data_IF_591451637195
#
_entry.id   IF_591451637195
#
_cell.length_a   1.000
_cell.length_b   1.000
_cell.length_c   1.000
_cell.angle_alpha   90.00
_cell.angle_beta   90.00
_cell.angle_gamma   90.00
#
_symmetry.space_group_name_H-M   'P 1'
#
loop_
_entity.id
_entity.type
_entity.pdbx_description
1 polymer ?
#
# COMPACT_ATOMS: atom_id res chain seq x y z
N UNK A 1 -37.05 25.07 -16.27
CA UNK A 1 -35.86 26.30 -16.41
C UNK A 1 -34.91 25.52 -16.22
N UNK A 2 -34.02 25.86 -17.16
CA UNK A 2 -32.63 25.29 -17.63
C UNK A 2 -31.74 25.70 -16.19
N UNK A 3 -31.07 24.90 -15.91
CA UNK A 3 -30.01 25.09 -15.42
C UNK A 3 -28.39 23.83 -15.72
N UNK A 4 -27.43 25.13 -16.30
CA UNK A 4 -26.58 24.13 -17.00
C UNK A 4 -25.42 23.78 -15.82
N UNK A 5 -25.09 22.18 -15.78
CA UNK A 5 -23.96 21.87 -15.51
C UNK A 5 -23.29 21.37 -16.34
N UNK A 6 -22.32 21.48 -17.13
CA UNK A 6 -20.81 21.53 -17.80
C UNK A 6 -19.98 20.70 -16.36
N UNK A 7 -20.05 19.50 -16.68
CA UNK A 7 -19.03 19.00 -15.98
C UNK A 7 -17.75 19.18 -16.63
N UNK A 8 -16.78 19.89 -16.33
CA UNK A 8 -15.32 19.92 -17.32
C UNK A 8 -14.63 18.61 -17.13
N UNK A 9 -14.36 18.27 -18.04
CA UNK A 9 -13.41 17.12 -18.09
C UNK A 9 -11.92 17.43 -17.70
N UNK A 10 -11.41 17.12 -16.37
CA UNK A 10 -10.30 17.56 -16.17
C UNK A 10 -9.18 16.90 -16.84
N UNK A 11 -9.17 15.44 -17.24
CA UNK A 11 -7.66 15.32 -18.03
C UNK A 11 -8.75 15.14 -19.33
N UNK A 12 -8.35 15.72 -20.37
CA UNK A 12 -7.94 15.23 -22.17
C UNK A 12 -7.79 13.83 -21.96
N UNK A 13 -8.37 13.72 -23.29
CA UNK A 13 -8.25 11.65 -23.51
C UNK A 13 -6.69 11.45 -23.58
N UNK A 14 -5.64 11.09 -22.58
CA UNK A 14 -5.14 10.09 -22.56
C UNK A 14 -5.20 8.45 -22.41
N UNK A 15 -5.32 7.86 -23.00
CA UNK A 15 -5.16 6.48 -23.51
C UNK A 15 -4.72 5.79 -22.32
N UNK A 16 -5.49 4.77 -21.67
CA UNK A 16 -5.19 3.82 -21.09
C UNK A 16 -3.58 3.65 -20.48
N UNK A 17 -2.85 4.42 -20.07
CA UNK A 17 -1.52 2.93 -19.97
C UNK A 17 -1.32 2.05 -19.23
N UNK A 18 -0.73 0.76 -19.78
CA UNK A 18 -0.24 -0.02 -18.65
C UNK A 18 0.77 0.16 -17.82
N UNK A 19 0.58 -0.52 -16.87
CA UNK A 19 1.48 -0.26 -15.45
C UNK A 19 2.93 -0.42 -15.89
N UNK A 20 2.70 -1.31 -16.95
CA UNK A 20 4.75 -2.32 -16.88
C UNK A 20 5.26 -1.02 -18.19
N UNK A 21 4.19 -0.06 -18.54
CA UNK A 21 4.81 0.83 -19.44
C UNK A 21 6.42 1.62 -19.16
N UNK A 22 6.58 1.54 -17.65
CA UNK A 22 7.44 2.48 -17.23
C UNK A 22 8.16 1.86 -16.52
N UNK A 23 8.93 0.30 -17.63
CA UNK A 23 10.03 -0.45 -17.26
C UNK A 23 10.31 -1.12 -18.79
N UNK A 24 9.90 0.40 -19.96
CA UNK A 24 10.25 -0.30 -21.63
C UNK A 24 11.80 -0.06 -21.50
N UNK A 25 12.34 -1.18 -21.79
CA UNK A 25 14.20 -1.41 -22.01
C UNK A 25 14.76 -1.61 -20.82
N UNK A 26 14.11 -2.29 -19.60
CA UNK A 26 14.41 -2.42 -18.14
C UNK A 26 14.94 -4.38 -18.61
N UNK A 27 14.39 -4.81 -19.01
CA UNK A 27 14.13 -6.08 -18.94
C UNK A 27 13.58 -7.06 -18.05
N UNK A 28 13.13 -8.66 -18.62
CA UNK A 28 12.55 -9.48 -16.98
C UNK A 28 11.40 -9.07 -17.22
N UNK A 29 10.94 -9.47 -16.25
CA UNK A 29 9.18 -9.53 -15.77
C UNK A 29 8.39 -8.30 -15.10
N UNK A 30 8.91 -7.30 -14.72
CA UNK A 30 8.90 -5.85 -14.57
C UNK A 30 8.30 -4.95 -16.58
N UNK A 31 9.34 -5.47 -17.41
CA UNK A 31 9.18 -5.00 -18.68
C UNK A 31 7.93 -5.53 -19.24
N UNK A 32 7.67 -7.35 -19.07
CA UNK A 32 7.00 -8.30 -19.95
C UNK A 32 5.76 -8.31 -19.46
N UNK A 33 5.62 -8.06 -18.16
CA UNK A 33 4.22 -8.16 -17.66
C UNK A 33 3.64 -6.85 -16.96
N UNK A 34 2.13 -7.25 -17.59
CA UNK A 34 1.23 -6.20 -16.67
C UNK A 34 0.50 -6.64 -15.69
N UNK A 35 0.91 -7.31 -14.74
CA UNK A 35 -0.40 -8.36 -13.72
C UNK A 35 -1.32 -7.21 -12.70
N UNK A 36 -0.63 -6.32 -12.52
CA UNK A 36 -1.77 -5.71 -11.44
C UNK A 36 -1.33 -4.44 -10.21
N UNK A 37 -2.43 -4.54 -9.75
CA UNK A 37 -2.12 -3.88 -8.13
C UNK A 37 -1.25 -2.50 -8.20
N UNK A 38 -1.79 -1.35 -9.55
CA UNK A 38 -0.67 -0.38 -9.42
C UNK A 38 -0.99 0.75 -8.42
N UNK A 39 -0.27 0.89 -7.75
CA UNK A 39 -0.52 2.54 -6.58
C UNK A 39 0.65 3.51 -7.38
N UNK A 40 0.10 4.52 -7.66
CA UNK A 40 0.70 5.91 -7.52
C UNK A 40 1.01 6.85 -6.21
N UNK A 41 1.72 6.87 -5.83
CA UNK A 41 2.01 7.56 -4.74
C UNK A 41 2.74 9.35 -4.86
N UNK A 42 2.82 10.08 -3.82
CA UNK A 42 3.67 11.07 -4.51
C UNK A 42 4.37 11.57 -2.77
N UNK A 43 5.61 11.33 -2.79
CA UNK A 43 6.68 11.51 -1.97
C UNK A 43 6.89 13.35 -2.12
N UNK A 44 6.26 13.92 -1.12
CA UNK A 44 5.80 15.39 -0.59
C UNK A 44 7.45 15.94 -0.64
N UNK A 45 8.09 15.00 0.40
CA UNK A 45 9.31 15.47 0.72
C UNK A 45 10.68 15.83 -0.11
N UNK A 46 10.43 14.38 -1.33
CA UNK A 46 11.43 14.22 -2.44
C UNK A 46 10.82 14.95 -3.43
N UNK A 47 9.71 15.55 -3.04
CA UNK A 47 9.02 16.25 -4.60
C UNK A 47 9.10 15.02 -5.77
N UNK A 48 8.72 13.63 -5.77
CA UNK A 48 8.98 12.55 -6.12
C UNK A 48 7.75 11.69 -6.58
N UNK A 49 7.56 11.31 -7.74
CA UNK A 49 6.15 10.08 -8.08
C UNK A 49 7.28 9.06 -7.43
N UNK A 50 6.24 7.82 -6.60
CA UNK A 50 6.30 6.81 -6.68
C UNK A 50 5.44 5.66 -7.18
N UNK A 51 5.76 4.82 -8.43
CA UNK A 51 5.00 4.00 -9.17
C UNK A 51 5.38 2.30 -8.21
N UNK A 52 4.24 1.92 -8.28
CA UNK A 52 4.65 0.13 -8.07
C UNK A 52 3.93 -0.73 -9.07
N UNK A 53 3.69 -1.95 -9.61
CA UNK A 53 3.22 -3.19 -9.75
C UNK A 53 3.52 -4.52 -9.27
N UNK A 54 3.02 -5.49 -9.11
CA UNK A 54 3.64 -6.59 -9.34
C UNK A 54 4.03 -7.19 -10.85
N UNK A 55 4.92 -8.11 -10.99
CA UNK A 55 4.81 -9.24 -11.97
C UNK A 55 4.96 -10.47 -11.77
N UNK A 56 4.24 -11.23 -11.89
CA UNK A 56 4.03 -12.51 -11.16
C UNK A 56 3.18 -13.68 -12.33
N UNK A 57 2.95 -13.39 -13.76
CA UNK A 57 2.46 -14.19 -14.35
C UNK A 57 3.87 -14.84 -15.01
N UNK A 58 5.05 -14.78 -14.82
CA UNK A 58 6.09 -15.43 -14.61
C UNK A 58 6.87 -15.23 -13.30
N UNK A 59 7.79 -16.61 -13.69
CA UNK A 59 8.80 -16.25 -12.22
C UNK A 59 10.17 -16.13 -12.97
N UNK A 60 11.05 -14.95 -11.24
CA UNK A 60 10.30 -15.33 -10.39
C UNK A 60 9.37 -13.88 -10.20
N UNK A 61 8.36 -13.77 -9.11
CA UNK A 61 7.64 -12.85 -8.79
C UNK A 61 8.71 -12.31 -8.15
N UNK A 62 7.86 -10.88 -9.20
CA UNK A 62 8.43 -9.41 -8.31
C UNK A 62 7.95 -8.44 -8.05
N UNK A 63 8.00 -7.63 -7.14
CA UNK A 63 7.85 -5.96 -6.89
C UNK A 63 8.42 -5.46 -7.99
N UNK A 64 8.09 -4.52 -9.12
CA UNK A 64 8.25 -3.51 -9.46
C UNK A 64 7.84 -2.33 -9.11
N UNK A 65 9.09 -1.31 -8.74
CA UNK A 65 9.19 -0.41 -8.12
C UNK A 65 9.93 1.24 -9.12
N UNK A 66 9.22 1.97 -9.53
CA UNK A 66 9.42 3.07 -10.22
C UNK A 66 9.49 4.50 -9.36
N UNK A 67 11.01 5.24 -9.25
CA UNK A 67 10.62 6.59 -8.73
C UNK A 67 10.86 7.72 -9.76
N UNK A 68 10.65 8.97 -9.78
CA UNK A 68 10.94 9.84 -10.95
C UNK A 68 11.80 10.33 -10.85
N UNK A 69 12.27 11.08 -11.16
CA UNK A 69 13.65 11.70 -11.39
C UNK A 69 13.99 13.48 -10.96
N UNK A 70 12.51 13.80 -11.49
CA UNK A 70 12.05 14.94 -10.81
C UNK A 70 10.09 14.82 -10.77
N UNK A 71 9.62 15.93 -10.56
CA UNK A 71 8.67 16.10 -9.84
C UNK A 71 7.61 16.25 -11.15
N UNK A 72 7.87 16.01 -12.11
CA UNK A 72 7.78 16.01 -13.80
C UNK A 72 7.07 14.26 -13.57
N UNK A 73 5.43 13.73 -13.13
CA UNK A 73 4.66 12.45 -13.65
C UNK A 73 5.39 12.03 -14.79
N UNK A 74 5.43 12.66 -16.15
CA UNK A 74 5.69 12.04 -17.46
C UNK A 74 7.36 12.26 -17.71
N UNK A 75 8.31 12.31 -17.01
CA UNK A 75 9.34 12.30 -17.16
C UNK A 75 10.02 11.13 -17.21
N UNK A 76 11.28 10.81 -16.79
CA UNK A 76 12.51 9.80 -16.56
C UNK A 76 12.14 9.33 -15.26
N UNK A 77 12.35 8.10 -15.00
CA UNK A 77 12.66 7.21 -13.88
C UNK A 77 13.29 6.47 -13.27
N UNK A 78 13.49 6.52 -12.26
CA UNK A 78 14.97 5.36 -11.55
C UNK A 78 13.90 4.14 -11.45
N UNK A 79 14.33 2.97 -11.68
CA UNK A 79 13.32 1.68 -11.64
C UNK A 79 14.19 0.64 -11.19
N UNK A 80 13.58 -0.40 -10.64
CA UNK A 80 13.68 -1.78 -9.96
C UNK A 80 13.23 -2.34 -9.92
N UNK A 81 13.39 -4.01 -9.34
CA UNK A 81 12.71 -5.15 -9.47
C UNK A 81 12.94 -6.05 -8.32
N UNK A 82 12.09 -5.98 -7.36
CA UNK A 82 12.53 -6.81 -5.79
C UNK A 82 12.24 -8.18 -5.52
N UNK A 83 12.85 -9.26 -5.69
CA UNK A 83 12.52 -10.66 -6.13
C UNK A 83 11.48 -11.05 -4.77
N UNK A 84 10.59 -12.01 -5.24
CA UNK A 84 9.88 -12.59 -4.24
C UNK A 84 9.84 -13.93 -4.25
N UNK A 85 11.26 -14.54 -5.05
CA UNK A 85 11.49 -15.40 -5.39
C UNK A 85 10.35 -16.62 -6.50
N UNK A 86 10.64 -17.87 -6.51
CA UNK A 86 9.63 -18.53 -6.98
C UNK A 86 8.54 -19.29 -6.33
N UNK A 87 7.86 -19.11 -5.34
CA UNK A 87 7.12 -19.37 -3.87
C UNK A 87 6.33 -18.17 -3.72
N UNK A 88 6.70 -17.16 -3.76
CA UNK A 88 6.31 -15.83 -2.26
C UNK A 88 5.31 -15.44 -3.34
N UNK A 89 4.80 -15.57 -3.75
CA UNK A 89 3.04 -14.17 -4.72
C UNK A 89 2.98 -13.29 -3.39
N UNK A 90 3.88 -12.29 -3.95
CA UNK A 90 3.25 -10.69 -3.47
C UNK A 90 2.15 -9.83 -3.46
N UNK A 91 1.20 -10.91 -3.50
CA UNK A 91 -0.13 -9.94 -3.61
C UNK A 91 -0.68 -8.44 -2.52
N UNK A 92 -1.23 -7.50 -2.84
CA UNK A 92 -2.79 -6.51 -2.74
C UNK A 92 -1.45 -5.75 -1.96
N UNK A 93 -0.25 -5.38 -2.97
CA UNK A 93 0.71 -4.08 -2.00
C UNK A 93 -0.15 -3.22 -1.59
N UNK A 94 0.62 -2.48 -0.61
CA UNK A 94 0.36 -1.28 0.15
C UNK A 94 1.26 -0.39 0.52
N UNK A 95 1.59 0.92 -0.19
CA UNK A 95 2.55 1.43 0.36
C UNK A 95 2.64 2.90 1.00
N UNK A 96 3.63 2.78 1.53
CA UNK A 96 3.59 4.01 2.57
C UNK A 96 4.99 4.95 2.15
N UNK A 97 4.89 6.34 1.85
CA UNK A 97 6.12 6.80 1.78
C UNK A 97 6.26 7.53 3.48
N UNK A 98 7.00 7.35 4.08
CA UNK A 98 7.84 7.69 4.98
C UNK A 98 9.65 8.70 4.86
N UNK A 99 9.92 9.61 6.06
CA UNK A 99 10.87 10.43 5.43
C UNK A 99 12.16 9.59 5.51
N UNK A 100 12.53 8.58 5.80
CA UNK A 100 13.85 6.95 5.79
C UNK A 100 13.08 6.22 4.93
N UNK A 101 12.44 5.06 4.91
CA UNK A 101 12.06 4.86 3.51
C UNK A 101 10.69 4.38 3.06
N UNK A 102 10.59 4.14 1.69
CA UNK A 102 9.42 3.64 1.56
C UNK A 102 9.33 2.31 2.14
N UNK A 103 7.77 1.95 2.74
CA UNK A 103 7.75 1.06 3.27
C UNK A 103 6.38 0.72 2.42
N UNK A 104 6.77 -0.65 2.18
CA UNK A 104 5.61 -1.49 1.31
C UNK A 104 5.22 -2.77 2.14
N UNK A 105 3.98 -3.29 2.17
CA UNK A 105 3.47 -4.26 2.67
C UNK A 105 2.60 -5.53 1.38
N UNK A 106 2.41 -6.66 1.51
CA UNK A 106 2.10 -7.39 1.13
C UNK A 106 1.54 -8.66 1.66
N UNK A 107 0.01 -8.93 1.07
CA UNK A 107 0.02 -10.45 1.40
C UNK A 107 0.44 -11.56 0.86
N UNK A 108 1.31 -12.50 1.23
CA UNK A 108 1.78 -13.29 0.70
C UNK A 108 1.49 -14.64 0.18
N UNK A 109 0.98 -14.73 -0.47
CA UNK A 109 0.37 -16.70 -1.12
C UNK A 109 2.05 -17.28 -1.65
N UNK A 110 2.17 -18.53 -0.90
CA UNK A 110 3.10 -19.45 -0.99
C UNK A 110 2.21 -20.34 -2.29
N UNK A 111 3.33 -20.37 -3.45
CA UNK A 111 3.02 -21.34 -4.20
C UNK A 111 2.24 -20.49 -5.18
N UNK A 112 1.27 -19.33 -5.03
CA UNK A 112 0.48 -18.44 -6.16
C UNK A 112 -1.49 -18.94 -5.10
N UNK A 113 -1.02 -20.06 -4.26
CA UNK A 113 -2.16 -20.17 -3.34
C UNK A 113 -2.44 -20.09 -1.70
N UNK A 114 -1.47 -20.65 -1.15
CA UNK A 114 -1.46 -20.78 0.24
C UNK A 114 -1.22 -19.24 1.04
N UNK A 115 -2.07 -18.75 1.94
CA UNK A 115 -1.63 -17.47 2.70
C UNK A 115 -0.80 -17.81 3.46
N UNK A 116 0.60 -17.20 3.56
CA UNK A 116 1.37 -17.16 4.45
C UNK A 116 1.45 -15.75 5.40
N UNK A 117 0.28 -15.46 5.50
CA UNK A 117 0.36 -13.93 6.27
C UNK A 117 1.45 -12.58 5.66
N UNK A 118 0.55 -11.10 5.93
CA UNK A 118 1.79 -9.89 5.65
C UNK A 118 2.90 -10.55 5.70
N UNK A 119 3.79 -9.73 4.95
CA UNK A 119 5.56 -9.08 4.58
C UNK A 119 4.82 -7.70 4.62
N UNK A 120 6.00 -7.18 5.67
CA UNK A 120 6.10 -5.98 5.69
C UNK A 120 7.67 -5.30 5.57
N UNK A 121 8.02 -4.71 4.45
CA UNK A 121 9.52 -4.25 3.78
C UNK A 121 9.46 -2.92 3.62
N UNK A 122 10.63 -2.18 3.90
CA UNK A 122 11.15 -1.37 3.62
C UNK A 122 12.26 -1.13 2.59
N UNK A 123 12.19 0.00 1.90
CA UNK A 123 13.04 -0.23 0.40
C UNK A 123 13.49 1.16 0.80
N UNK A 124 14.76 0.48 0.23
CA UNK A 124 16.24 2.13 -0.04
C UNK A 124 15.79 3.71 -0.54
N UNK A 125 14.49 4.07 0.13
CA UNK A 125 14.27 5.28 -0.59
C UNK A 125 15.71 6.33 -1.19
N UNK A 126 16.54 6.11 0.22
CA UNK A 126 17.67 7.03 -0.13
C UNK A 126 18.48 6.91 -1.43
N UNK A 127 18.80 5.36 -1.68
CA UNK A 127 19.15 5.12 -3.31
C UNK A 127 18.41 5.32 -3.97
N UNK A 128 17.39 5.05 -3.98
CA UNK A 128 16.16 4.94 -4.87
C UNK A 128 16.06 6.77 -5.62
N UNK A 129 15.76 6.99 -4.85
CA UNK A 129 16.00 8.76 -5.30
C UNK A 129 16.69 9.13 -6.17
N UNK A 130 17.87 8.71 -6.07
CA UNK A 130 19.41 8.77 -6.75
C UNK A 130 19.38 8.27 -7.86
N UNK A 131 19.02 7.23 -8.37
CA UNK A 131 19.12 5.97 -9.00
C UNK A 131 19.99 4.68 -8.80
N UNK A 132 20.81 5.08 -7.42
CA UNK A 132 22.09 4.01 -7.06
C UNK A 132 20.92 2.93 -6.48
N UNK A 133 21.88 1.64 -6.92
CA UNK A 133 21.71 0.18 -6.44
C UNK A 133 20.68 0.29 -5.22
N UNK A 134 19.84 -0.41 -4.52
CA UNK A 134 18.63 -0.28 -3.94
C UNK A 134 18.33 -1.53 -3.32
N UNK A 135 18.36 -1.89 -1.86
CA UNK A 135 17.70 -2.61 -1.37
C UNK A 135 16.85 -2.57 -1.05
N UNK A 136 16.46 -3.96 0.31
CA UNK A 136 14.88 -4.01 0.86
C UNK A 136 15.04 -5.09 2.30
N UNK A 137 15.03 -4.21 3.05
CA UNK A 137 14.63 -5.52 4.16
C UNK A 137 13.26 -5.53 4.86
N UNK A 138 13.18 -7.11 5.45
CA UNK A 138 11.44 -7.56 5.31
C UNK A 138 11.19 -8.59 6.77
N UNK A 139 10.02 -8.03 7.07
CA UNK A 139 9.60 -9.45 8.10
C UNK A 139 8.68 -9.63 7.44
N UNK A 140 8.20 -10.90 7.59
CA UNK A 140 7.43 -11.94 7.24
C UNK A 140 6.42 -12.38 9.27
N UNK A 141 5.04 -12.06 8.74
CA UNK A 141 4.41 -12.57 9.83
C UNK A 141 3.51 -13.62 9.92
N UNK A 142 2.99 -13.88 10.93
CA UNK A 142 2.54 -15.30 10.51
C UNK A 142 0.49 -14.99 9.64
N UNK A 143 0.38 -16.55 9.23
CA UNK A 143 -1.32 -16.36 8.58
C UNK A 143 -2.18 -15.91 8.99
N UNK A 144 -1.69 -15.44 10.12
CA UNK A 144 -2.88 -15.09 11.31
C UNK A 144 -3.26 -13.36 10.96
N UNK A 145 -2.32 -12.90 10.17
CA UNK A 145 -2.30 -10.85 9.70
C UNK A 145 -2.10 -10.99 8.31
N UNK A 146 -3.43 -10.35 7.68
CA UNK A 146 -2.78 -9.86 6.78
C UNK A 146 -3.92 -8.35 6.46
N UNK A 147 -3.73 -7.91 5.48
CA UNK A 147 -4.18 -6.78 4.71
C UNK A 147 -3.44 -5.34 6.04
N UNK A 148 -2.09 -5.92 5.91
CA UNK A 148 -1.40 -4.79 7.03
C UNK A 148 -1.31 -3.27 6.11
N UNK A 149 -1.55 -2.20 6.32
CA UNK A 149 -1.07 -1.08 6.14
C UNK A 149 0.19 -0.44 7.14
N UNK A 150 0.95 -0.16 5.85
CA UNK A 150 2.26 1.17 6.44
C UNK A 150 1.55 2.15 6.53
N UNK A 151 1.96 3.30 7.14
CA UNK A 151 1.85 4.60 7.39
C UNK A 151 2.23 5.87 6.41
N UNK A 152 1.68 6.26 5.65
CA UNK A 152 1.87 7.27 4.99
C UNK A 152 1.92 8.92 5.12
N UNK A 153 3.20 9.45 5.52
CA UNK A 153 3.36 10.47 5.68
C UNK A 153 2.57 11.66 5.02
N UNK A 154 1.15 12.59 5.79
CA UNK A 154 0.58 13.66 5.25
C UNK A 154 0.64 14.97 5.92
N UNK A 155 1.09 15.93 5.47
CA UNK A 155 1.36 17.06 5.66
C UNK A 155 3.14 17.32 5.28
N UNK A 156 3.57 18.53 5.75
CA UNK A 156 5.09 19.15 5.88
C UNK A 156 5.91 18.73 7.00
N UNK A 157 5.05 18.58 7.84
CA UNK A 157 5.71 18.30 9.18
C UNK A 157 6.15 17.14 8.98
N UNK A 158 7.39 16.86 9.40
CA UNK A 158 8.32 15.29 9.59
C UNK A 158 7.57 14.80 10.83
N UNK A 159 7.62 13.45 10.93
CA UNK A 159 7.73 12.61 12.10
C UNK A 159 9.15 12.97 12.87
N UNK A 160 9.09 13.45 14.41
CA UNK A 160 10.22 13.02 14.58
C UNK A 160 11.71 12.23 14.44
N UNK A 161 12.55 13.05 14.40
CA UNK A 161 14.11 12.40 14.08
C UNK A 161 14.11 10.43 14.77
N UNK A 162 14.10 9.46 13.74
CA UNK A 162 14.19 8.29 14.94
C UNK A 162 12.75 7.88 15.07
N UNK A 163 11.69 8.39 14.33
CA UNK A 163 10.33 7.41 14.23
C UNK A 163 10.12 6.91 13.91
N UNK A 164 9.64 5.27 13.83
CA UNK A 164 9.21 4.13 13.34
C UNK A 164 8.05 4.53 12.53
N UNK A 165 8.33 3.32 11.21
CA UNK A 165 7.01 3.63 10.54
C UNK A 165 6.00 2.62 11.29
N UNK A 166 4.77 3.22 11.46
CA UNK A 166 3.62 2.33 12.41
C UNK A 166 2.53 1.31 11.31
N UNK A 167 3.00 0.20 11.24
CA UNK A 167 1.80 -0.54 10.11
C UNK A 167 0.42 -0.93 11.00
N UNK A 168 -0.51 -0.91 9.83
CA UNK A 168 -1.17 -0.89 11.57
C UNK A 168 -2.49 -2.41 10.10
N UNK A 169 -3.21 -3.42 11.00
CA UNK A 169 -3.71 -4.76 9.96
C UNK A 169 -5.43 -4.09 11.34
N UNK A 170 -6.00 -5.00 10.94
CA UNK A 170 -7.67 -4.77 11.10
C UNK A 170 -7.63 -6.17 12.30
N UNK A 171 -8.80 -6.16 13.25
CA UNK A 171 -8.71 -7.37 14.08
C UNK A 171 -9.84 -7.33 14.66
N UNK A 172 -10.45 -8.22 15.60
CA UNK A 172 -12.00 -8.78 15.97
C UNK A 172 -11.73 -6.81 17.18
N UNK A 173 -12.54 -6.58 16.61
CA UNK A 173 -13.04 -4.82 17.58
C UNK A 173 -11.61 -4.52 18.09
N UNK A 174 -10.73 -4.21 17.24
CA UNK A 174 -10.14 -3.47 17.48
C UNK A 174 -8.41 -3.28 16.39
N UNK A 175 -7.58 -2.83 16.76
CA UNK A 175 -6.57 -2.37 15.64
C UNK A 175 -5.16 -3.16 16.33
N UNK A 176 -4.45 -3.40 15.10
CA UNK A 176 -2.84 -4.29 15.61
C UNK A 176 -2.46 -3.34 15.12
N UNK A 177 -1.01 -2.51 15.76
CA UNK A 177 0.18 -1.91 15.34
C UNK A 177 1.31 -2.30 15.84
N UNK A 178 2.26 -2.46 14.70
CA UNK A 178 3.63 -2.40 14.55
C UNK A 178 4.19 -1.48 14.36
N UNK A 179 5.84 -1.24 14.78
CA UNK A 179 6.58 -0.15 14.80
C UNK A 179 7.54 -0.66 13.93
N UNK A 180 7.60 -0.48 12.60
CA UNK A 180 9.28 -1.17 12.05
C UNK A 180 10.28 0.54 12.05
N UNK A 181 11.33 -0.10 12.84
CA UNK A 181 12.72 0.88 12.05
C UNK A 181 13.22 -0.12 11.26
N UNK A 182 14.09 0.35 10.52
CA UNK A 182 15.20 -0.49 9.30
C UNK A 182 16.44 0.78 9.77
N UNK A 183 17.59 -0.54 9.92
CA UNK A 183 19.10 -0.03 10.12
C UNK A 183 19.71 -0.57 8.73
N UNK A 184 20.02 0.23 7.46
CA UNK A 184 20.48 0.27 6.40
C UNK A 184 22.05 -0.14 6.73
N UNK A 185 23.11 0.14 7.73
CA UNK A 185 24.52 -0.02 8.30
C UNK A 185 24.31 -1.54 8.70
N UNK A 186 23.59 -1.62 10.02
CA UNK A 186 23.42 -2.90 10.34
C UNK A 186 22.05 -3.50 10.31
N UNK A 187 21.74 -4.40 9.29
CA UNK A 187 20.56 -4.93 9.00
C UNK A 187 20.05 -5.64 10.14
N UNK A 188 21.00 -6.28 11.32
CA UNK A 188 20.93 -7.28 12.37
C UNK A 188 20.23 -6.36 13.21
N UNK A 189 19.98 -4.71 13.47
CA UNK A 189 19.47 -3.94 14.09
C UNK A 189 18.41 -3.29 14.17
N UNK A 190 17.62 -3.84 12.63
CA UNK A 190 15.96 -3.67 11.94
C UNK A 190 15.30 -4.12 12.68
N UNK A 191 14.29 -3.77 13.55
CA UNK A 191 13.39 -3.98 14.13
C UNK A 191 11.80 -4.19 13.49
N UNK A 192 10.77 -5.01 13.98
CA UNK A 192 9.62 -4.83 13.59
C UNK A 192 9.08 -5.46 14.81
N UNK A 193 8.36 -4.73 15.62
CA UNK A 193 8.12 -4.55 16.80
C UNK A 193 6.20 -4.54 17.38
N UNK A 194 5.56 -5.46 17.80
CA UNK A 194 4.09 -5.35 17.92
C UNK A 194 3.63 -7.33 18.11
N UNK A 195 2.40 -7.38 17.57
CA UNK A 195 1.30 -6.34 17.75
C UNK A 195 0.80 -5.69 19.11
N UNK A 196 0.70 -4.12 19.05
CA UNK A 196 -0.06 -3.41 20.17
C UNK A 196 -1.22 -3.63 19.82
N UNK A 197 -1.99 -4.24 20.39
CA UNK A 197 -3.45 -4.16 20.06
C UNK A 197 -4.05 -2.82 20.71
N UNK A 198 -5.06 -2.30 19.52
CA UNK A 198 -5.77 -1.33 20.61
C UNK A 198 -7.69 -1.14 20.32
N UNK A 199 -7.88 -1.56 21.49
CA UNK A 199 -9.20 -1.62 21.45
C UNK A 199 -10.08 -0.54 20.81
N UNK A 200 -11.25 -0.55 20.12
CA UNK A 200 -12.05 -0.26 19.17
C UNK A 200 -13.41 -0.38 19.69
N UNK A 201 -14.66 0.81 19.86
CA UNK A 201 -16.14 0.62 19.45
C UNK A 201 -16.24 -0.71 19.04
N UNK A 202 -16.95 -1.52 19.76
CA UNK A 202 -17.53 -2.57 19.18
C UNK A 202 -18.50 -2.22 17.62
N UNK A 203 -18.12 -3.22 16.55
CA UNK A 203 -18.90 -3.16 15.35
C UNK A 203 -18.98 -4.59 14.90
N UNK A 204 -19.63 -4.52 13.68
CA UNK A 204 -20.34 -5.29 12.61
C UNK A 204 -19.22 -5.33 11.54
N UNK A 205 -18.15 -6.16 11.12
CA UNK A 205 -17.58 -5.91 9.83
C UNK A 205 -18.49 -6.05 8.90
N UNK A 206 -18.24 -5.71 7.65
CA UNK A 206 -19.61 -5.72 6.33
C UNK A 206 -19.60 -6.95 5.68
N UNK A 207 -20.87 -7.37 5.68
CA UNK A 207 -21.34 -8.65 4.86
C UNK A 207 -20.25 -10.13 5.75
N UNK A 208 -20.53 -9.65 7.37
CA UNK A 208 -19.73 -10.72 8.47
C UNK A 208 -18.58 -10.75 8.37
N UNK A 209 -18.01 -10.27 7.28
CA UNK A 209 -16.15 -10.19 6.80
C UNK A 209 -15.82 -10.34 5.11
N UNK A 210 -17.35 -10.18 4.36
CA UNK A 210 -16.45 -9.55 3.70
C UNK A 210 -17.59 -10.45 2.39
N UNK A 211 -17.08 -10.28 1.18
CA UNK A 211 -18.09 -11.06 -0.09
C UNK A 211 -18.90 -9.89 -0.72
N UNK A 212 -19.72 -10.54 -1.26
CA UNK A 212 -21.42 -10.25 -2.50
C UNK A 212 -22.39 -9.96 -1.79
N UNK A 213 -22.31 -9.02 -1.09
CA UNK A 213 -23.88 -8.93 -0.07
C UNK A 213 -24.22 -7.56 -0.60
N UNK A 214 -23.42 -6.21 -0.74
CA UNK A 214 -24.60 -5.10 -0.94
C UNK A 214 -25.20 -4.95 -1.90
N UNK A 215 -26.36 -4.95 -1.75
CA UNK A 215 -27.24 -4.59 -2.77
C UNK A 215 -27.09 -3.39 -3.68
N UNK A 216 -27.40 -2.93 -5.57
CA UNK A 216 -27.31 -2.12 -6.05
C UNK A 216 -28.42 -1.75 -6.46
N UNK A 217 -28.91 -0.27 -6.74
CA UNK A 217 -30.03 0.06 -7.25
C UNK A 217 -30.31 -0.21 -8.49
N UNK A 218 -31.53 -0.61 -8.73
CA UNK A 218 -32.11 -0.99 -10.15
C UNK A 218 -31.25 -2.21 -10.87
N UNK A 219 -30.52 -3.32 -10.14
CA UNK A 219 -29.87 -4.67 -10.74
C UNK A 219 -30.13 -5.40 -9.25
N UNK A 220 -30.37 -6.87 -9.85
CA UNK A 220 -30.19 -7.93 -8.58
C UNK A 220 -28.79 -8.32 -7.96
N UNK A 221 -27.65 -7.54 -9.04
CA UNK A 221 -26.33 -7.82 -8.82
C UNK A 221 -25.53 -7.41 -7.82
N UNK A 222 -25.41 -7.91 -7.02
CA UNK A 222 -24.54 -7.29 -5.27
C UNK A 222 -22.94 -6.62 -5.85
N UNK A 223 -22.44 -6.26 -5.08
CA UNK A 223 -21.31 -5.57 -4.67
C UNK A 223 -20.65 -6.60 -3.90
N UNK A 224 -19.32 -6.66 -4.11
CA UNK A 224 -18.51 -7.17 -3.03
C UNK A 224 -17.90 -6.23 -2.11
N UNK A 225 -17.29 -6.80 -0.86
CA UNK A 225 -17.00 -6.18 0.24
C UNK A 225 -15.85 -6.79 0.84
N UNK A 226 -15.03 -5.72 1.34
CA UNK A 226 -13.63 -6.17 1.87
C UNK A 226 -14.01 -5.94 3.28
N UNK A 227 -14.86 -6.61 4.27
CA UNK A 227 -15.03 -6.17 5.58
C UNK A 227 -14.17 -6.70 6.77
N UNK A 228 -13.52 -7.47 6.28
CA UNK A 228 -12.32 -8.60 7.01
C UNK A 228 -11.32 -7.53 7.00
N UNK A 229 -10.99 -6.69 6.40
CA UNK A 229 -9.29 -5.25 6.08
C UNK A 229 -9.64 -3.91 6.81
N UNK A 230 -8.55 -3.62 6.80
CA UNK A 230 -8.33 -1.81 6.72
C UNK A 230 -8.79 -1.57 4.88
N UNK A 231 -9.05 -0.62 5.10
CA UNK A 231 -9.10 0.19 3.30
C UNK A 231 -7.91 0.93 3.28
N UNK A 232 -6.56 1.31 2.12
CA UNK A 232 -5.48 1.63 1.81
C UNK A 232 -5.94 2.90 1.64
N UNK A 233 -5.56 4.42 2.36
CA UNK A 233 -3.98 4.10 3.05
C UNK A 233 -4.15 4.35 4.85
N UNK A 234 -3.66 4.21 5.29
CA UNK A 234 -3.29 4.49 6.47
C UNK A 234 -2.47 6.00 7.17
N UNK A 235 -3.08 7.02 6.93
CA UNK A 235 -2.65 7.77 7.07
C UNK A 235 -1.93 9.14 8.13
N UNK A 236 -0.78 9.03 8.20
CA UNK A 236 -0.01 10.13 9.34
C UNK A 236 -0.03 11.53 9.35
N UNK A 237 -0.38 11.90 10.44
CA UNK A 237 -0.07 13.74 10.38
C UNK A 237 0.89 13.96 11.54
N UNK A 238 1.53 14.49 11.24
CA UNK A 238 2.10 15.52 12.49
C UNK A 238 2.13 16.34 12.58
N UNK A 239 1.63 17.53 13.95
CA UNK A 239 1.21 18.84 13.72
C UNK A 239 1.98 19.80 14.52
N UNK A 240 2.18 20.99 14.40
CA UNK A 240 3.00 21.97 14.87
C UNK A 240 2.86 22.41 16.81
N UNK A 241 2.01 21.45 17.19
CA UNK A 241 2.07 21.65 18.95
C UNK A 241 2.56 20.21 19.22
N UNK A 242 2.94 19.53 18.56
CA UNK A 242 3.83 18.00 18.59
C UNK A 242 2.73 17.33 18.93
N UNK A 243 1.36 16.60 18.65
CA UNK A 243 0.29 15.96 18.48
C UNK A 243 0.68 15.28 17.22
N UNK A 244 0.74 13.66 17.19
CA UNK A 244 0.84 12.73 16.05
C UNK A 244 -0.07 11.66 15.88
N UNK A 245 -1.17 11.99 14.48
CA UNK A 245 -2.51 11.02 14.62
C UNK A 245 -1.82 10.41 13.36
N UNK A 246 -2.70 9.16 13.81
CA UNK A 246 -2.89 7.96 12.42
C UNK A 246 -4.22 7.84 11.71
N UNK A 247 -4.71 7.88 10.83
CA UNK A 247 -5.70 7.79 9.97
C UNK A 247 -6.35 6.62 9.11
N UNK A 248 -7.00 5.73 9.56
CA UNK A 248 -7.71 4.85 8.83
C UNK A 248 -8.86 4.45 8.49
N UNK A 249 -9.63 3.38 7.62
CA UNK A 249 -10.71 3.41 7.51
C UNK A 249 -11.05 1.84 7.60
N UNK A 250 -12.56 1.46 7.85
CA UNK A 250 -12.77 0.08 7.27
C UNK A 250 -14.59 -0.28 6.70
N UNK A 251 -14.79 -1.33 6.42
CA UNK A 251 -16.13 -1.51 6.24
C UNK A 251 -16.81 -2.29 7.20
N UNK A 252 -18.04 -1.39 7.84
CA UNK A 252 -18.97 -1.78 8.54
C UNK A 252 -20.14 -1.94 8.18
N UNK A 253 -20.99 -3.22 8.95
CA UNK A 253 -22.35 -3.06 8.59
C UNK A 253 -23.26 -2.17 9.29
N UNK A 254 -23.75 -1.60 8.31
CA UNK A 254 -25.22 -0.13 9.25
C UNK A 254 -26.12 -1.28 9.58
N UNK A 255 -26.61 -2.54 8.60
CA UNK A 255 -27.53 -3.16 9.09
C UNK A 255 -27.63 -4.98 8.13
N UNK A 256 -27.82 -5.93 8.12
CA UNK A 256 -27.57 -7.11 8.02
C UNK A 256 -27.01 -7.31 5.79
N UNK A 257 -27.61 -5.54 5.25
CA UNK A 257 -27.24 -5.88 4.22
C UNK A 257 -26.87 -4.45 3.36
N UNK A 258 -26.22 -3.59 4.57
CA UNK A 258 -25.42 -2.69 3.67
C UNK A 258 -24.25 -2.17 4.75
N UNK A 259 -23.43 -1.58 4.18
CA UNK A 259 -22.57 -1.70 4.39
C UNK A 259 -21.57 0.40 4.18
N UNK A 260 -21.12 0.55 5.20
CA UNK A 260 -20.52 2.11 5.48
C UNK A 260 -19.03 2.11 5.95
N UNK A 261 -18.42 2.98 5.76
CA UNK A 261 -16.91 3.28 5.88
C UNK A 261 -16.83 3.95 7.39
N UNK A 262 -16.35 3.18 8.45
CA UNK A 262 -15.85 3.77 9.23
C UNK A 262 -14.44 4.36 9.79
#
# INVERSE_FOLDING_TARGET
MRGFGTAYRILGVATHTFGNALWTGFGGGCEANNDGDPIAQWDKAASRWVMTQFSVSTKPFLQCVAVSTTSNATGSYNRYAFSYGNVQFNDYPKLGVWPDPYYISYNIFNNGLTFAGSKACALDRAAMLIGAAATQQCYQLSSSFGGLLPSDLDGSIAPPGGSPNFFMNFGANSLNLWKFHVDWASPGNSTFRGPTNIAVAAFTPACGNGGTCVPQPSTQQKLDTLGDRLMYRLAYRAFADGHEALVVNYSVASEPSYARSR
#
